data_IF_114997437708
#
_entry.id   IF_114997437708
#
_cell.length_a   1.000
_cell.length_b   1.000
_cell.length_c   1.000
_cell.angle_alpha   90.00
_cell.angle_beta   90.00
_cell.angle_gamma   90.00
#
_symmetry.space_group_name_H-M   'P 1'
#
loop_
_entity.id
_entity.type
_entity.pdbx_description
1 polymer ?
#
# COMPACT_ATOMS: atom_id res chain seq x y z
N UNK A 1 6.21 21.21 3.09
CA UNK A 1 5.50 22.37 2.69
C UNK A 1 3.90 22.31 2.96
N UNK A 2 3.05 20.77 2.92
CA UNK A 2 1.89 20.78 2.94
C UNK A 2 1.47 22.04 4.26
N UNK A 3 1.88 22.09 5.26
CA UNK A 3 1.48 22.71 6.61
C UNK A 3 1.92 24.07 6.78
N UNK A 4 2.81 24.50 5.67
CA UNK A 4 2.77 25.96 5.21
C UNK A 4 1.81 26.42 4.55
N UNK A 5 1.32 25.43 3.62
CA UNK A 5 0.06 25.76 2.92
C UNK A 5 -1.30 25.52 3.76
N UNK A 6 -1.37 24.97 4.32
CA UNK A 6 -2.50 25.07 4.95
C UNK A 6 -2.37 25.98 6.32
N UNK A 7 -1.77 26.36 6.56
CA UNK A 7 -1.51 27.23 7.93
C UNK A 7 -1.80 28.94 6.92
N UNK A 8 -1.62 28.93 5.77
CA UNK A 8 -2.06 30.35 4.85
C UNK A 8 -3.30 30.63 4.55
N UNK A 9 -4.22 29.52 4.70
CA UNK A 9 -5.52 29.45 4.57
C UNK A 9 -6.23 30.25 5.62
N UNK A 10 -7.53 30.62 5.34
CA UNK A 10 -8.69 31.12 5.94
C UNK A 10 -9.43 30.62 7.17
N UNK A 11 -9.97 31.15 8.21
CA UNK A 11 -10.82 30.14 9.12
C UNK A 11 -11.61 29.34 8.21
N UNK A 12 -12.23 29.44 7.03
CA UNK A 12 -13.06 28.85 6.48
C UNK A 12 -11.90 27.29 6.00
N UNK A 13 -10.65 26.87 6.51
CA UNK A 13 -10.00 25.77 5.84
C UNK A 13 -9.74 24.66 7.12
N UNK A 14 -10.07 23.72 7.15
CA UNK A 14 -10.16 22.90 7.78
C UNK A 14 -8.89 21.22 7.32
N UNK A 15 -7.92 21.82 8.27
CA UNK A 15 -6.69 20.83 7.64
C UNK A 15 -7.17 19.59 8.42
N UNK A 16 -6.63 18.35 7.58
CA UNK A 16 -5.81 16.85 7.91
C UNK A 16 -7.42 16.16 8.32
N UNK A 17 -8.76 16.38 7.44
CA UNK A 17 -9.58 15.56 7.91
C UNK A 17 -9.78 14.23 7.52
N UNK A 18 -9.81 13.47 8.69
CA UNK A 18 -10.01 11.71 8.48
C UNK A 18 -11.27 11.50 8.04
N UNK A 19 -11.15 10.88 6.93
CA UNK A 19 -12.21 10.09 6.17
C UNK A 19 -12.34 8.51 5.99
N UNK A 20 -13.59 7.70 6.45
CA UNK A 20 -14.14 6.49 6.49
C UNK A 20 -15.04 6.35 5.19
N UNK A 21 -14.26 5.22 5.04
CA UNK A 21 -16.00 4.61 4.48
C UNK A 21 -15.81 2.86 4.12
N UNK A 22 -17.06 2.17 4.74
CA UNK A 22 -17.17 0.71 4.81
C UNK A 22 -18.05 0.58 3.49
N UNK A 23 -17.61 -0.29 2.59
CA UNK A 23 -18.45 -1.02 1.20
C UNK A 23 -18.37 -2.14 1.79
N UNK A 24 -19.63 -2.56 1.69
CA UNK A 24 -19.93 -4.15 1.91
C UNK A 24 -19.85 -4.74 0.78
N UNK A 25 -19.52 -5.94 0.96
CA UNK A 25 -19.40 -6.84 -0.79
C UNK A 25 -20.06 -8.38 0.11
N UNK A 26 -20.29 -9.05 -1.01
CA UNK A 26 -20.76 -10.32 -0.58
C UNK A 26 -20.28 -11.08 1.11
N UNK A 27 -18.83 -10.96 0.55
CA UNK A 27 -18.10 -11.68 2.23
C UNK A 27 -17.21 -11.30 2.57
N UNK A 28 -17.01 -9.80 2.70
CA UNK A 28 -16.31 -8.91 3.12
C UNK A 28 -16.48 -7.80 2.94
N UNK A 29 -16.15 -6.74 4.15
CA UNK A 29 -15.90 -5.35 4.18
C UNK A 29 -14.95 -4.82 3.64
N UNK A 30 -14.90 -4.03 2.41
CA UNK A 30 -13.97 -3.18 1.91
C UNK A 30 -14.13 -1.59 3.16
N UNK A 31 -12.78 -1.66 3.67
CA UNK A 31 -12.45 -0.39 4.51
C UNK A 31 -11.95 1.11 3.40
N UNK A 32 -12.34 1.91 3.20
CA UNK A 32 -11.81 2.81 2.55
C UNK A 32 -11.25 3.88 3.68
N UNK A 33 -10.45 4.14 3.83
CA UNK A 33 -9.15 5.21 5.15
C UNK A 33 -8.59 6.25 4.45
N UNK A 34 -9.13 7.36 4.62
CA UNK A 34 -7.79 8.32 4.22
C UNK A 34 -8.01 9.69 5.00
N UNK A 35 -7.07 10.94 4.51
CA UNK A 35 -7.06 12.01 5.13
C UNK A 35 -7.44 12.62 4.00
N UNK A 36 -8.14 13.92 3.70
CA UNK A 36 -8.31 14.91 2.83
C UNK A 36 -7.30 15.78 3.70
N UNK A 37 -6.50 16.35 2.83
CA UNK A 37 -5.35 17.31 3.22
C UNK A 37 -6.47 19.06 3.74
N UNK A 38 -7.58 19.16 3.05
CA UNK A 38 -8.10 20.36 3.50
C UNK A 38 -9.69 20.27 3.25
N UNK A 39 -10.73 20.73 3.64
CA UNK A 39 -12.05 21.16 3.66
C UNK A 39 -12.36 22.48 3.51
N UNK A 40 -12.55 23.17 2.30
CA UNK A 40 -12.90 24.54 2.78
C UNK A 40 -14.36 24.46 2.68
N UNK A 41 -14.97 25.46 4.04
CA UNK A 41 -16.25 25.75 4.02
C UNK A 41 -16.70 26.95 3.93
N UNK A 42 -17.45 27.65 2.75
CA UNK A 42 -17.84 28.56 2.79
C UNK A 42 -19.29 29.31 2.40
N UNK A 43 -19.67 30.55 1.78
CA UNK A 43 -20.66 31.05 1.81
C UNK A 43 -21.32 30.13 -0.47
N UNK A 44 -20.11 30.13 -1.12
CA UNK A 44 -20.34 29.28 -2.14
C UNK A 44 -20.38 27.88 -2.02
N UNK A 45 -20.19 26.98 -1.08
CA UNK A 45 -20.49 25.64 -0.91
C UNK A 45 -19.20 24.94 -0.11
N UNK A 46 -19.03 23.62 -0.62
CA UNK A 46 -17.68 22.48 0.14
C UNK A 46 -16.97 22.28 -1.06
N UNK A 47 -15.69 22.42 -0.64
CA UNK A 47 -14.62 22.29 -1.95
C UNK A 47 -13.35 21.10 -0.84
N UNK A 48 -13.25 20.41 -1.26
CA UNK A 48 -12.28 19.45 -0.76
C UNK A 48 -11.33 20.13 -1.93
N UNK A 49 -9.76 19.80 -0.84
CA UNK A 49 -8.40 20.60 -1.45
C UNK A 49 -7.30 19.52 -0.84
N UNK A 50 -6.90 18.71 -1.99
CA UNK A 50 -5.55 18.13 -2.16
C UNK A 50 -4.22 18.87 -3.00
N UNK A 51 -3.73 18.44 -1.72
CA UNK A 51 -2.25 19.20 -1.84
C UNK A 51 -0.77 18.32 -2.48
N UNK A 52 -0.36 18.67 -3.39
CA UNK A 52 0.69 18.09 -4.12
C UNK A 52 1.96 19.15 -4.20
N UNK A 53 3.23 18.65 -3.29
CA UNK A 53 4.30 19.30 -3.61
C UNK A 53 5.16 18.52 -4.08
N UNK A 54 5.88 19.21 -5.05
CA UNK A 54 6.93 18.29 -5.88
C UNK A 54 7.92 19.55 -6.55
N UNK A 55 9.02 18.98 -7.17
CA UNK A 55 10.23 19.49 -7.52
C UNK A 55 9.88 19.61 -9.30
N UNK A 56 9.06 20.41 -9.72
CA UNK A 56 8.74 20.48 -11.31
C UNK A 56 8.00 22.07 -11.45
N UNK A 57 8.20 22.98 -12.37
CA UNK A 57 7.94 23.98 -12.52
C UNK A 57 6.04 23.89 -12.35
N UNK A 58 5.16 23.99 -11.70
CA UNK A 58 3.64 24.05 -11.51
C UNK A 58 2.92 24.94 -12.62
N UNK A 59 3.43 26.14 -12.84
CA UNK A 59 3.01 26.97 -13.49
C UNK A 59 2.63 26.70 -15.04
N UNK A 60 3.38 25.59 -15.69
CA UNK A 60 3.33 24.77 -17.05
C UNK A 60 2.00 23.93 -16.87
N UNK A 61 1.43 23.81 -15.86
CA UNK A 61 0.40 22.88 -16.04
C UNK A 61 -0.99 23.33 -16.37
N UNK A 62 -1.44 22.81 -17.48
CA UNK A 62 -2.71 22.85 -18.11
C UNK A 62 -4.34 22.41 -17.52
N UNK A 63 -3.75 21.28 -16.83
CA UNK A 63 -4.76 20.70 -15.92
C UNK A 63 -4.25 19.60 -14.82
N UNK A 64 -5.32 19.28 -14.24
CA UNK A 64 -4.69 18.35 -13.15
C UNK A 64 -4.19 16.97 -13.22
N UNK A 65 -2.95 15.84 -12.65
CA UNK A 65 -2.80 15.12 -12.95
C UNK A 65 -4.20 13.99 -12.39
N UNK A 66 -4.59 13.47 -13.60
CA UNK A 66 -5.59 12.33 -13.59
C UNK A 66 -5.89 11.49 -11.82
N UNK A 67 -4.41 11.17 -11.82
CA UNK A 67 -4.38 10.05 -10.27
C UNK A 67 -4.88 11.13 -8.91
N UNK A 68 -4.49 12.51 -8.87
CA UNK A 68 -4.80 13.14 -7.79
C UNK A 68 -5.61 13.84 -8.08
N UNK A 69 -6.19 14.06 -9.11
CA UNK A 69 -7.94 14.31 -9.19
C UNK A 69 -9.00 13.44 -8.63
N UNK A 70 -8.71 11.90 -8.94
CA UNK A 70 -9.59 11.17 -8.72
C UNK A 70 -8.91 10.38 -7.12
N UNK A 71 -8.19 11.28 -6.52
CA UNK A 71 -7.56 10.87 -5.06
C UNK A 71 -8.96 12.04 -4.35
N UNK A 72 -8.86 13.27 -4.81
CA UNK A 72 -9.71 13.83 -4.21
C UNK A 72 -11.20 14.02 -4.43
N UNK A 73 -11.78 13.36 -5.63
CA UNK A 73 -12.88 13.06 -6.04
C UNK A 73 -13.13 11.85 -5.02
N UNK A 74 -12.41 11.02 -4.77
CA UNK A 74 -13.36 10.18 -3.46
C UNK A 74 -13.01 10.36 -2.02
N UNK A 75 -12.75 11.47 -2.30
CA UNK A 75 -12.39 12.43 -0.76
C UNK A 75 -13.82 13.38 -0.56
N UNK A 76 -14.18 13.71 -2.05
CA UNK A 76 -15.17 14.64 -2.04
C UNK A 76 -16.59 13.57 -2.18
N UNK A 77 -16.12 12.60 -2.32
CA UNK A 77 -17.73 11.46 -2.43
C UNK A 77 -18.27 11.36 -1.43
N UNK A 78 -16.75 10.54 -0.21
CA UNK A 78 -17.16 10.17 1.04
C UNK A 78 -17.77 11.61 1.94
N UNK A 79 -17.05 12.46 1.82
CA UNK A 79 -17.43 13.89 2.55
C UNK A 79 -19.18 14.00 2.32
N UNK A 80 -19.31 14.20 0.89
CA UNK A 80 -20.49 14.78 0.61
C UNK A 80 -21.50 13.39 1.04
N UNK A 81 -21.17 12.31 1.07
CA UNK A 81 -22.44 11.27 1.13
C UNK A 81 -22.61 11.31 2.88
N UNK A 82 -21.31 11.91 3.71
CA UNK A 82 -21.57 11.86 5.04
C UNK A 82 -22.27 13.36 5.83
N UNK A 83 -21.97 14.09 4.78
CA UNK A 83 -22.64 15.43 5.26
C UNK A 83 -24.22 15.54 4.20
N UNK A 84 -24.62 15.02 3.77
CA UNK A 84 -25.54 15.21 2.77
C UNK A 84 -25.84 16.30 1.78
N UNK A 85 -24.47 16.33 1.35
CA UNK A 85 -24.51 17.26 0.26
C UNK A 85 -25.18 17.12 -1.23
N UNK A 86 -25.66 17.75 -2.34
CA UNK A 86 -26.07 17.31 -3.68
C UNK A 86 -24.69 17.80 -4.11
N UNK A 87 -23.71 18.91 -4.00
CA UNK A 87 -22.98 19.36 -4.92
C UNK A 87 -21.84 19.78 -3.81
N UNK A 88 -20.71 19.34 -4.28
CA UNK A 88 -18.88 19.59 -4.04
C UNK A 88 -17.85 20.09 -4.56
N UNK A 89 -17.35 20.89 -4.88
CA UNK A 89 -16.16 21.47 -5.61
C UNK A 89 -15.16 20.37 -4.86
N UNK A 90 -13.93 19.84 -5.78
CA UNK A 90 -12.61 19.13 -5.90
C UNK A 90 -11.45 20.26 -5.82
N UNK A 91 -10.60 20.84 -5.32
CA UNK A 91 -9.74 21.62 -5.29
C UNK A 91 -7.87 20.83 -5.54
N UNK A 92 -7.02 20.83 -6.41
CA UNK A 92 -6.03 20.25 -6.99
C UNK A 92 -4.98 21.71 -6.67
N UNK A 93 -4.47 21.70 -5.44
CA UNK A 93 -3.46 22.76 -4.83
C UNK A 93 -1.71 21.83 -5.06
N UNK A 94 -1.13 22.51 -6.32
CA UNK A 94 -0.19 21.68 -6.42
C UNK A 94 1.10 22.91 -6.49
N UNK A 95 2.15 22.58 -5.65
CA UNK A 95 3.02 23.39 -5.19
C UNK A 95 4.53 22.98 -5.32
N UNK A 96 5.05 23.88 -6.17
CA UNK A 96 6.57 23.76 -6.36
C UNK A 96 7.51 24.09 -5.35
N UNK A 97 8.38 23.16 -4.86
CA UNK A 97 9.05 22.38 -3.97
C UNK A 97 10.45 23.85 -3.69
N UNK A 98 10.84 24.48 -5.07
CA UNK A 98 11.93 25.28 -5.31
C UNK A 98 11.65 26.63 -5.24
N UNK A 99 10.23 26.90 -6.12
CA UNK A 99 10.22 28.23 -5.76
C UNK A 99 9.12 28.77 -5.22
N UNK A 100 8.32 27.73 -4.43
CA UNK A 100 7.45 27.79 -3.91
C UNK A 100 5.89 28.73 -4.53
N UNK A 101 5.77 28.56 -5.44
CA UNK A 101 4.89 28.85 -6.75
C UNK A 101 3.97 27.87 -6.51
N UNK A 102 2.49 28.50 -6.47
CA UNK A 102 0.97 27.26 -7.04
C UNK A 102 0.48 27.86 -7.82
N UNK A 103 0.40 26.61 -8.36
CA UNK A 103 -0.93 26.41 -8.99
C UNK A 103 -2.60 25.80 -8.44
N UNK A 104 -3.11 25.89 -9.25
CA UNK A 104 -4.71 25.54 -8.57
C UNK A 104 -5.29 25.05 -9.56
N UNK A 105 -6.18 24.13 -9.47
CA UNK A 105 -7.43 23.42 -10.62
C UNK A 105 -8.68 23.36 -9.46
N UNK A 106 -9.88 23.97 -9.88
CA UNK A 106 -11.05 23.40 -9.13
C UNK A 106 -12.10 22.88 -9.79
N UNK A 107 -12.88 21.94 -9.88
CA UNK A 107 -14.08 21.90 -10.45
C UNK A 107 -14.96 21.37 -9.11
N UNK A 108 -16.30 21.74 -10.00
CA UNK A 108 -17.83 21.40 -8.97
C UNK A 108 -18.32 19.91 -9.22
N UNK A 109 -18.42 19.02 -8.59
CA UNK A 109 -19.55 17.93 -8.98
C UNK A 109 -20.55 17.74 -8.62
N UNK A 110 -22.06 17.30 -8.94
CA UNK A 110 -22.65 17.07 -8.12
C UNK A 110 -22.44 15.72 -7.40
N UNK A 111 -23.23 14.96 -6.71
CA UNK A 111 -23.39 14.42 -5.99
C UNK A 111 -23.69 12.78 -6.80
N UNK A 112 -24.43 12.77 -7.10
CA UNK A 112 -25.05 11.90 -7.79
C UNK A 112 -23.78 11.69 -9.07
N UNK A 113 -22.97 12.28 -9.90
CA UNK A 113 -22.25 12.41 -10.87
C UNK A 113 -20.76 11.64 -10.01
N UNK A 114 -20.41 12.10 -8.72
CA UNK A 114 -19.58 11.53 -8.02
C UNK A 114 -19.98 10.02 -7.33
N UNK A 115 -20.83 9.71 -6.86
CA UNK A 115 -21.62 8.47 -6.83
C UNK A 115 -21.57 7.52 -7.78
N UNK A 116 -21.27 7.84 -8.96
CA UNK A 116 -21.79 6.84 -9.75
C UNK A 116 -20.40 6.41 -11.01
N UNK A 117 -19.51 7.57 -10.51
CA UNK A 117 -17.90 7.52 -10.65
C UNK A 117 -17.32 6.34 -9.76
N UNK A 118 -17.79 7.09 -8.24
CA UNK A 118 -17.31 6.10 -7.48
C UNK A 118 -17.75 4.44 -7.79
N UNK A 119 -18.76 4.36 -7.62
CA UNK A 119 -19.59 2.49 -7.95
C UNK A 119 -18.76 2.00 -8.82
N UNK A 120 -18.58 3.28 -10.15
CA UNK A 120 -17.76 2.35 -11.56
C UNK A 120 -16.08 2.00 -10.93
N UNK A 121 -15.76 2.72 -10.40
CA UNK A 121 -14.25 2.85 -9.65
C UNK A 121 -13.84 1.44 -8.90
N UNK A 122 -14.77 1.24 -7.95
CA UNK A 122 -15.10 0.29 -7.71
C UNK A 122 -15.60 -1.15 -7.89
N UNK A 123 -16.10 -1.22 -8.64
CA UNK A 123 -16.05 -2.10 -9.39
C UNK A 123 -15.58 -2.84 -10.34
N UNK A 124 -14.40 -1.95 -10.90
CA UNK A 124 -13.32 -2.04 -11.79
C UNK A 124 -12.04 -2.75 -10.27
N UNK A 125 -12.22 -2.41 -9.62
CA UNK A 125 -11.29 -2.74 -8.18
C UNK A 125 -11.64 -3.86 -7.92
N UNK A 126 -12.83 -4.11 -7.95
CA UNK A 126 -13.20 -5.29 -7.09
C UNK A 126 -12.32 -6.79 -7.30
N UNK A 127 -12.14 -7.20 -8.72
CA UNK A 127 -11.65 -7.80 -8.61
C UNK A 127 -9.89 -8.28 -8.19
N UNK A 128 -9.49 -7.18 -7.53
CA UNK A 128 -8.41 -7.74 -6.68
C UNK A 128 -8.99 -7.60 -5.40
N UNK A 129 -9.74 -6.77 -4.71
CA UNK A 129 -10.19 -6.82 -3.39
C UNK A 129 -10.79 -8.70 -3.41
N UNK A 130 -11.52 -9.18 -4.57
CA UNK A 130 -12.08 -10.60 -4.06
C UNK A 130 -10.71 -11.49 -4.76
N UNK A 131 -9.70 -11.14 -5.32
CA UNK A 131 -8.55 -12.01 -5.19
C UNK A 131 -8.19 -11.86 -3.75
N UNK A 132 -7.79 -11.11 -3.48
CA UNK A 132 -7.00 -10.51 -2.25
C UNK A 132 -7.77 -11.28 -0.78
N UNK A 133 -8.54 -11.40 -0.92
CA UNK A 133 -9.81 -12.31 0.19
C UNK A 133 -9.84 -13.56 -0.31
N UNK A 134 -9.82 -13.91 -1.16
CA UNK A 134 -9.96 -15.68 -1.46
C UNK A 134 -8.85 -16.41 -1.45
N UNK A 135 -7.06 -15.08 -1.67
CA UNK A 135 -6.03 -15.89 -1.64
C UNK A 135 -5.55 -16.04 -0.12
N UNK A 136 -6.22 -14.98 0.58
CA UNK A 136 -6.01 -14.97 2.18
C UNK A 136 -6.30 -16.34 2.61
N UNK A 137 -7.67 -16.72 2.46
CA UNK A 137 -8.36 -17.83 3.16
C UNK A 137 -7.37 -19.09 2.11
N UNK A 138 -6.80 -19.07 1.47
CA UNK A 138 -6.29 -20.57 0.77
C UNK A 138 -4.81 -20.50 1.18
N UNK A 139 -4.46 -19.19 1.96
CA UNK A 139 -2.69 -19.10 2.54
C UNK A 139 -2.85 -19.39 4.14
N UNK A 140 -4.31 -19.14 4.69
CA UNK A 140 -4.18 -19.01 6.14
C UNK A 140 -4.45 -20.69 6.54
N UNK A 141 -5.58 -21.08 5.31
CA UNK A 141 -5.63 -22.70 5.30
C UNK A 141 -4.36 -23.64 5.31
N UNK A 142 -3.46 -23.28 4.29
CA UNK A 142 -2.59 -24.23 4.14
C UNK A 142 -1.37 -23.84 5.30
N UNK A 143 -1.53 -22.96 6.23
CA UNK A 143 -0.48 -22.23 7.14
C UNK A 143 -0.88 -23.42 8.49
N UNK A 144 -2.02 -23.76 8.43
CA UNK A 144 -2.85 -24.19 9.66
C UNK A 144 -1.84 -25.73 9.89
N UNK A 145 -2.20 -26.35 8.87
CA UNK A 145 -1.02 -27.61 8.73
C UNK A 145 0.10 -28.10 8.36
N UNK A 146 0.68 -26.65 8.81
CA UNK A 146 1.98 -26.86 8.06
C UNK A 146 2.81 -26.94 9.12
N UNK A 147 4.30 -28.13 8.96
CA UNK A 147 4.84 -28.48 9.85
C UNK A 147 5.94 -28.11 10.13
N UNK A 148 7.22 -27.72 10.96
CA UNK A 148 8.55 -28.06 11.00
C UNK A 148 9.01 -28.88 10.34
N UNK A 149 9.90 -28.36 8.86
CA UNK A 149 10.10 -29.54 8.24
C UNK A 149 11.05 -30.47 8.16
N UNK A 150 11.42 -30.23 9.78
CA UNK A 150 12.85 -31.03 9.89
C UNK A 150 12.86 -31.60 11.52
N UNK A 151 13.40 -32.76 12.31
CA UNK A 151 13.38 -32.68 13.12
C UNK A 151 14.29 -31.46 13.75
N UNK A 152 14.20 -30.88 15.45
CA UNK A 152 14.66 -30.18 15.52
C UNK A 152 16.04 -30.42 16.14
N UNK A 153 17.13 -29.16 15.42
CA UNK A 153 18.46 -29.66 16.66
C UNK A 153 18.52 -28.84 17.78
N UNK A 154 19.44 -29.22 18.83
CA UNK A 154 19.33 -28.64 19.85
C UNK A 154 19.44 -27.50 20.09
N UNK A 155 18.72 -26.62 20.74
CA UNK A 155 18.45 -25.39 20.81
C UNK A 155 17.30 -24.51 19.99
N UNK A 156 17.16 -25.30 18.64
CA UNK A 156 15.98 -24.76 17.79
C UNK A 156 14.55 -25.09 17.74
N UNK A 157 14.47 -25.38 19.05
CA UNK A 157 12.93 -25.53 18.98
C UNK A 157 12.58 -24.55 20.22
N UNK A 158 13.59 -24.53 21.36
CA UNK A 158 13.48 -22.73 21.86
C UNK A 158 13.64 -21.66 20.95
N UNK A 159 14.56 -21.49 20.12
CA UNK A 159 14.52 -20.38 18.76
C UNK A 159 13.29 -20.13 18.50
N UNK A 160 12.84 -21.23 17.76
CA UNK A 160 11.33 -21.07 16.97
C UNK A 160 9.84 -20.37 18.14
N UNK A 161 9.54 -21.21 19.47
CA UNK A 161 9.09 -20.85 20.28
C UNK A 161 9.67 -19.04 21.07
N UNK A 162 11.14 -18.37 20.76
CA UNK A 162 11.29 -17.89 21.28
C UNK A 162 10.57 -16.48 20.19
N UNK A 163 10.66 -16.66 19.05
CA UNK A 163 10.46 -15.81 17.65
C UNK A 163 9.26 -15.83 17.59
N UNK A 164 8.18 -16.73 17.48
CA UNK A 164 6.65 -17.00 18.09
C UNK A 164 6.16 -16.22 18.94
N UNK A 165 6.80 -16.04 20.22
CA UNK A 165 6.75 -15.48 21.75
C UNK A 165 6.45 -13.71 21.61
N UNK A 166 7.78 -13.25 20.39
CA UNK A 166 7.94 -12.50 20.32
C UNK A 166 7.15 -11.50 19.30
N UNK A 167 6.68 -12.24 18.86
CA UNK A 167 5.72 -11.84 17.50
C UNK A 167 4.69 -11.06 18.05
N UNK A 168 3.64 -12.57 18.49
CA UNK A 168 2.52 -11.97 19.81
C UNK A 168 2.44 -11.48 20.42
N UNK A 169 3.56 -11.08 20.96
CA UNK A 169 4.06 -10.08 22.34
C UNK A 169 4.07 -8.50 21.17
N UNK A 170 4.44 -8.26 20.23
CA UNK A 170 4.68 -7.44 19.72
C UNK A 170 5.94 -6.81 20.51
N UNK A 171 7.09 -7.57 20.78
CA UNK A 171 8.39 -7.03 20.84
C UNK A 171 9.78 -6.92 20.03
N UNK A 172 10.64 -6.84 20.68
CA UNK A 172 12.45 -7.40 19.33
C UNK A 172 12.50 -8.23 19.97
N UNK A 173 13.18 -8.97 19.33
CA UNK A 173 13.90 -10.08 19.91
C UNK A 173 15.35 -10.02 18.94
N UNK A 174 16.63 -10.11 20.21
CA UNK A 174 18.35 -10.28 19.41
C UNK A 174 18.22 -11.28 19.57
N UNK A 175 18.98 -11.93 18.25
CA UNK A 175 19.34 -13.47 18.54
C UNK A 175 20.53 -13.43 18.22
N UNK A 176 21.60 -14.19 18.94
CA UNK A 176 22.77 -14.80 18.77
C UNK A 176 23.01 -16.25 18.67
N UNK A 177 24.16 -17.33 17.22
CA UNK A 177 23.55 -18.05 17.20
C UNK A 177 24.39 -18.51 16.29
N UNK A 178 25.63 -19.60 16.18
CA UNK A 178 26.24 -20.10 15.67
C UNK A 178 25.83 -20.47 13.94
N UNK A 179 26.71 -20.38 13.04
CA UNK A 179 26.46 -21.09 11.55
C UNK A 179 25.94 -22.22 12.06
N UNK A 180 25.27 -22.85 10.90
CA UNK A 180 24.67 -24.05 10.41
C UNK A 180 23.37 -24.21 11.61
N UNK A 181 22.99 -23.64 12.42
CA UNK A 181 21.85 -24.06 13.11
C UNK A 181 20.91 -23.65 12.46
N UNK A 182 20.43 -23.27 11.21
CA UNK A 182 19.24 -23.19 11.27
C UNK A 182 18.70 -22.05 11.18
N UNK A 183 18.83 -21.03 11.62
CA UNK A 183 18.59 -19.51 11.89
C UNK A 183 17.39 -19.37 11.02
N UNK A 184 17.79 -19.13 9.87
CA UNK A 184 16.89 -19.07 8.26
C UNK A 184 15.11 -19.43 8.84
N UNK A 185 15.48 -21.09 9.12
CA UNK A 185 14.22 -21.67 9.11
C UNK A 185 13.65 -21.53 10.77
N UNK A 186 14.63 -21.47 11.28
CA UNK A 186 14.03 -20.80 12.59
C UNK A 186 13.39 -19.68 13.06
N UNK A 187 13.47 -18.38 12.34
CA UNK A 187 12.81 -17.48 12.27
C UNK A 187 11.44 -17.35 11.49
N UNK A 188 11.38 -17.86 10.32
CA UNK A 188 10.49 -17.76 9.14
C UNK A 188 9.32 -18.78 9.40
N UNK A 189 9.88 -19.84 9.10
CA UNK A 189 8.68 -21.10 9.79
C UNK A 189 7.24 -20.52 11.31
N UNK A 190 8.08 -20.02 12.29
CA UNK A 190 7.41 -19.38 13.26
C UNK A 190 6.79 -17.83 13.31
N UNK A 191 6.95 -16.97 11.80
CA UNK A 191 6.80 -16.10 11.71
C UNK A 191 5.25 -16.18 10.30
N UNK A 192 5.86 -17.05 9.79
CA UNK A 192 4.91 -18.15 9.01
C UNK A 192 3.25 -18.14 9.64
N UNK A 193 3.90 -18.90 10.75
CA UNK A 193 3.05 -18.93 11.74
C UNK A 193 1.70 -18.09 12.51
N UNK A 194 2.36 -17.27 12.66
CA UNK A 194 2.15 -16.20 13.62
C UNK A 194 1.11 -15.33 12.26
N UNK A 195 1.22 -15.35 10.74
CA UNK A 195 0.70 -14.90 9.92
C UNK A 195 -0.48 -15.87 10.07
N UNK A 196 -0.07 -17.31 9.84
CA UNK A 196 -1.56 -17.85 9.91
C UNK A 196 -2.68 -17.94 11.06
N UNK A 197 -2.16 -17.07 11.96
CA UNK A 197 -2.83 -16.61 13.25
C UNK A 197 -3.69 -15.25 13.48
N UNK A 198 -3.50 -14.77 12.30
CA UNK A 198 -3.83 -13.38 11.98
C UNK A 198 -2.86 -12.28 12.81
N UNK A 199 -1.53 -12.37 13.47
CA UNK A 199 -0.55 -11.51 14.23
C UNK A 199 0.26 -10.43 13.11
N UNK A 200 0.18 -10.80 11.81
CA UNK A 200 0.82 -10.10 10.71
C UNK A 200 -0.08 -10.31 9.84
N UNK A 201 0.35 -9.44 8.57
CA UNK A 201 -0.29 -9.91 7.10
C UNK A 201 1.02 -10.06 6.07
N UNK A 202 1.69 -10.23 6.56
CA UNK A 202 3.46 -9.67 5.79
C UNK A 202 4.53 -9.95 6.31
N UNK A 203 5.55 -10.80 6.00
CA UNK A 203 7.08 -10.83 6.22
C UNK A 203 8.05 -9.97 5.17
N UNK A 204 8.84 -8.94 6.32
CA UNK A 204 9.79 -8.32 5.65
C UNK A 204 11.35 -9.02 5.75
N UNK A 205 12.07 -10.45 5.40
CA UNK A 205 13.62 -10.78 5.32
C UNK A 205 14.33 -10.06 4.54
N UNK A 206 15.06 -9.03 5.63
CA UNK A 206 16.04 -8.11 5.55
C UNK A 206 17.14 -8.51 5.42
N UNK A 207 18.00 -8.30 4.59
CA UNK A 207 19.29 -9.01 4.45
C UNK A 207 20.52 -8.16 3.73
N UNK A 208 21.92 -8.10 4.69
CA UNK A 208 23.02 -7.19 3.81
C UNK A 208 23.76 -7.79 2.71
N UNK A 209 23.39 -9.25 2.86
CA UNK A 209 24.57 -10.09 1.61
C UNK A 209 23.67 -10.92 0.63
N UNK A 210 23.29 -10.69 -0.71
CA UNK A 210 22.93 -11.78 -1.43
C UNK A 210 22.73 -13.26 -0.99
N UNK A 211 23.83 -14.11 -0.71
CA UNK A 211 23.85 -15.23 -0.17
C UNK A 211 22.41 -15.78 0.59
N UNK A 212 22.85 -14.37 1.70
CA UNK A 212 21.11 -14.55 2.76
C UNK A 212 20.32 -14.66 1.78
N UNK A 213 20.02 -13.87 1.12
CA UNK A 213 18.64 -13.68 0.32
C UNK A 213 18.23 -15.11 -0.26
N UNK A 214 19.29 -16.04 -0.95
CA UNK A 214 18.92 -17.05 -1.61
C UNK A 214 18.56 -18.01 -0.16
N UNK A 215 19.39 -18.11 0.68
CA UNK A 215 18.55 -19.05 1.94
C UNK A 215 17.37 -18.64 2.04
N UNK A 216 17.19 -17.33 2.08
CA UNK A 216 16.13 -17.58 2.87
C UNK A 216 14.48 -17.50 1.89
N UNK A 217 14.92 -17.73 0.47
CA UNK A 217 14.03 -18.00 -0.82
C UNK A 217 13.83 -19.35 -0.51
N UNK A 218 14.90 -20.00 -0.43
CA UNK A 218 15.02 -21.53 -0.76
C UNK A 218 14.35 -22.09 0.56
N UNK A 219 14.62 -21.71 1.90
CA UNK A 219 13.66 -22.28 2.72
C UNK A 219 12.11 -22.22 2.59
N UNK A 220 11.80 -21.23 2.36
CA UNK A 220 10.43 -20.72 1.48
C UNK A 220 9.77 -21.35 0.02
N UNK A 221 10.69 -21.81 -0.40
CA UNK A 221 10.37 -22.99 -1.45
C UNK A 221 10.16 -24.28 -0.81
N UNK A 222 11.21 -24.41 0.17
CA UNK A 222 10.90 -25.61 0.68
C UNK A 222 9.35 -25.83 1.36
N UNK A 223 9.18 -24.82 2.26
CA UNK A 223 8.08 -25.04 3.00
C UNK A 223 6.78 -24.98 1.87
N UNK A 224 6.53 -24.37 0.54
CA UNK A 224 5.70 -24.24 -0.55
C UNK A 224 5.80 -25.55 -0.55
N UNK A 225 6.79 -26.82 -0.95
CA UNK A 225 6.87 -28.43 -1.10
C UNK A 225 5.89 -28.75 -0.06
N UNK A 226 5.92 -28.33 0.82
CA UNK A 226 5.29 -28.80 2.35
C UNK A 226 3.80 -28.65 2.41
N UNK A 227 3.36 -28.02 1.31
CA UNK A 227 2.19 -26.99 1.34
C UNK A 227 1.71 -25.96 1.65
N UNK A 228 3.24 -25.23 1.97
CA UNK A 228 2.68 -23.54 2.34
C UNK A 228 2.00 -22.54 0.97
N UNK A 229 0.97 -22.18 0.88
CA UNK A 229 0.61 -21.04 -0.28
C UNK A 229 0.96 -19.66 0.03
N UNK A 230 2.05 -19.47 0.39
CA UNK A 230 2.52 -18.07 0.38
C UNK A 230 2.92 -17.09 -0.75
N UNK A 231 2.74 -15.97 -1.22
CA UNK A 231 3.85 -15.49 -1.98
C UNK A 231 4.86 -15.50 -1.41
N UNK A 232 5.82 -15.24 -2.17
CA UNK A 232 7.53 -14.52 -1.53
C UNK A 232 7.80 -14.19 -2.81
N UNK A 233 8.12 -12.74 -2.61
CA UNK A 233 8.93 -12.00 -3.48
C UNK A 233 10.03 -11.80 -3.06
N UNK A 234 11.36 -11.92 -4.29
CA UNK A 234 12.85 -11.63 -3.79
C UNK A 234 12.82 -9.88 -4.25
N UNK A 235 12.73 -9.36 -3.41
CA UNK A 235 13.03 -7.90 -4.38
C UNK A 235 14.56 -7.61 -4.38
N UNK A 236 14.76 -6.90 -5.72
CA UNK A 236 16.15 -6.57 -6.00
C UNK A 236 16.13 -5.53 -6.45
N UNK A 237 17.10 -4.12 -6.09
CA UNK A 237 17.47 -2.93 -6.40
C UNK A 237 17.46 -2.59 -8.07
N UNK A 238 16.50 -1.55 -8.51
CA UNK A 238 16.44 -1.29 -10.34
C UNK A 238 17.64 -1.57 -11.03
N UNK A 239 18.65 -0.87 -10.27
CA UNK A 239 20.16 -0.57 -10.89
C UNK A 239 20.78 -2.21 -11.38
N UNK A 240 20.05 -2.61 -10.88
CA UNK A 240 20.44 -4.48 -10.50
C UNK A 240 20.06 -5.01 -11.82
N UNK A 241 18.68 -4.29 -12.14
CA UNK A 241 17.78 -5.01 -13.41
C UNK A 241 17.80 -4.30 -14.26
N UNK A 242 18.11 -3.46 -14.61
CA UNK A 242 17.46 -2.72 -15.49
C UNK A 242 18.97 -3.11 -16.55
N UNK A 243 18.56 -3.50 -17.61
CA UNK A 243 19.13 -4.31 -18.35
C UNK A 243 20.10 -2.63 -19.70
N UNK A 244 19.18 -1.47 -19.59
CA UNK A 244 19.61 -0.40 -19.98
C UNK A 244 21.01 -0.21 -19.59
N UNK A 245 21.83 0.64 -20.76
CA UNK A 245 23.79 1.14 -20.08
C UNK A 245 23.67 2.47 -19.22
N UNK A 246 22.39 3.56 -19.58
CA UNK A 246 21.49 4.64 -19.21
C UNK A 246 20.07 3.61 -18.37
N UNK A 247 20.18 4.34 -17.21
CA UNK A 247 18.98 4.20 -16.32
C UNK A 247 17.87 5.62 -16.56
N UNK A 248 17.28 5.29 -17.43
CA UNK A 248 16.20 6.34 -18.04
C UNK A 248 14.54 5.51 -17.85
N UNK A 249 14.04 6.25 -16.53
CA UNK A 249 12.58 5.24 -16.38
C UNK A 249 11.62 6.35 -17.02
N UNK A 250 12.01 7.26 -17.21
CA UNK A 250 10.60 7.70 -18.39
C UNK A 250 9.71 6.97 -19.67
N UNK A 251 8.50 6.86 -18.95
CA UNK A 251 7.73 6.29 -19.85
C UNK A 251 7.59 6.49 -21.68
N UNK A 252 8.17 7.71 -21.53
CA UNK A 252 8.47 8.09 -22.93
C UNK A 252 9.20 7.50 -23.79
N UNK A 253 10.38 7.34 -23.51
CA UNK A 253 11.75 6.41 -23.38
C UNK A 253 12.33 5.31 -23.45
N UNK A 254 11.73 4.81 -22.02
CA UNK A 254 11.86 3.18 -21.57
C UNK A 254 10.20 2.52 -22.12
N UNK A 255 10.42 1.95 -22.70
CA UNK A 255 9.58 0.54 -23.03
C UNK A 255 8.97 -0.27 -21.84
N UNK A 256 10.13 -0.80 -21.04
CA UNK A 256 9.82 -0.86 -19.21
C UNK A 256 9.02 -0.26 -18.44
N UNK A 257 9.36 1.32 -18.96
CA UNK A 257 8.48 1.86 -18.05
C UNK A 257 6.94 2.78 -18.22
N UNK A 258 6.64 2.17 -19.24
CA UNK A 258 5.14 2.50 -20.21
C UNK A 258 4.91 1.29 -19.60
N UNK A 259 3.69 1.34 -19.39
CA UNK A 259 2.41 0.78 -18.56
C UNK A 259 3.22 -0.24 -17.90
N UNK A 260 4.21 0.36 -16.95
CA UNK A 260 4.73 -0.45 -15.99
C UNK A 260 3.85 -0.85 -14.84
N UNK A 261 2.68 -0.04 -14.34
CA UNK A 261 1.87 -0.15 -13.08
C UNK A 261 0.77 -0.53 -13.61
N UNK A 262 0.81 -1.13 -15.14
CA UNK A 262 -0.83 -1.86 -15.80
C UNK A 262 -0.22 -3.66 -14.80
N UNK A 263 0.93 -4.07 -15.53
CA UNK A 263 1.68 -4.89 -15.50
C UNK A 263 1.90 -5.08 -14.00
N UNK A 264 2.41 -4.42 -13.64
CA UNK A 264 2.64 -4.57 -11.34
C UNK A 264 0.98 -5.37 -11.24
N UNK A 265 -0.24 -4.42 -11.83
CA UNK A 265 -1.58 -4.86 -10.99
C UNK A 265 -1.64 -6.34 -11.95
N UNK A 266 -1.34 -6.46 -12.99
CA UNK A 266 -1.76 -8.09 -13.89
C UNK A 266 -0.98 -9.20 -12.98
N UNK A 267 0.48 -8.90 -12.29
CA UNK A 267 1.24 -10.04 -11.91
C UNK A 267 0.96 -10.43 -10.43
N UNK A 268 -0.21 -9.49 -9.70
CA UNK A 268 -0.88 -9.93 -8.67
C UNK A 268 -1.67 -11.31 -8.33
N UNK A 269 -1.81 -11.25 -9.76
CA UNK A 269 -2.18 -13.19 -10.19
C UNK A 269 -1.43 -14.22 -9.85
N UNK A 270 -0.41 -13.57 -10.40
CA UNK A 270 0.70 -14.69 -10.50
C UNK A 270 1.12 -15.20 -9.43
#
# INVERSE_FOLDING_TARGET
>A
MHRKIQGRMGMEYRAEVPLKLEVPQEQYVLALEGRADGIITNADGVTVDEIKCMYTDVTRFEEPIFVHKAQAMCYAYIYALQNGLDQISVQLTYCDLDTEEICRFEEAFSFFWLERWFQDMMEAYRKWTDFQFAWRKIRQTSIQTLEFPFPYREGQYKLVGDVYRTIHRKKILFIQAPTGTGKTISALFPAIRAVGENLGDKIFYLTAKTITRTVAKDTCDLLKAKGYRGKVIVLTAKEKMCPCEEMDCNPSNCLRAKGHYDRVNDAVYD
#
